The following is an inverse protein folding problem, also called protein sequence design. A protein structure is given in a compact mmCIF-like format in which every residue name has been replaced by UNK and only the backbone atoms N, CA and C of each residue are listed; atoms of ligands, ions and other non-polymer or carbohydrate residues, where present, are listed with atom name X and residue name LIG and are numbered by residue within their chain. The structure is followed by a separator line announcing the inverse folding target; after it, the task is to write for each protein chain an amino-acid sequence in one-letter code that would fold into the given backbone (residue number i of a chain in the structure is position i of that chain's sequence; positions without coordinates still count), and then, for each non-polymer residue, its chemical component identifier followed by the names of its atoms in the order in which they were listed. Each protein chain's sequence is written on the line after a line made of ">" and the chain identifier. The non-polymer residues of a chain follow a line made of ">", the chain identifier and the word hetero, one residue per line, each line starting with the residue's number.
data_IF_638132520375
#
_entry.id   IF_638132520375
#
_cell.length_a   1.000
_cell.length_b   1.000
_cell.length_c   1.000
_cell.angle_alpha   90.00
_cell.angle_beta   90.00
_cell.angle_gamma   90.00
#
_symmetry.space_group_name_H-M   'P 1'
#
loop_
_entity.id
_entity.type
_entity.pdbx_description
1 polymer ?
#
# COMPACT_ATOMS: atom_id res chain seq x y z
N UNK A 1 -24.06 42.63 -80.69
CA UNK A 1 -22.81 43.18 -79.85
C UNK A 1 -23.17 43.25 -78.41
N UNK A 2 -22.31 42.46 -77.70
CA UNK A 2 -21.95 42.75 -76.11
C UNK A 2 -22.74 43.43 -75.07
N UNK A 3 -22.92 43.13 -74.00
CA UNK A 3 -23.40 42.04 -73.29
C UNK A 3 -23.83 42.75 -72.18
N UNK A 4 -24.69 42.15 -71.33
CA UNK A 4 -25.62 42.26 -69.96
C UNK A 4 -24.66 42.34 -69.33
N UNK A 5 -25.47 43.03 -68.12
CA UNK A 5 -24.13 42.94 -66.12
C UNK A 5 -25.71 42.93 -65.53
N UNK A 6 -25.30 41.85 -64.70
CA UNK A 6 -25.88 40.98 -64.11
C UNK A 6 -25.83 41.78 -62.67
N UNK A 7 -26.51 41.90 -61.96
CA UNK A 7 -26.13 42.10 -60.60
C UNK A 7 -26.42 41.07 -59.40
N UNK A 8 -25.57 40.35 -59.13
CA UNK A 8 -26.45 39.40 -58.16
C UNK A 8 -26.00 40.00 -56.65
N UNK A 9 -27.09 39.83 -55.92
CA UNK A 9 -26.92 39.53 -54.55
C UNK A 9 -26.89 38.70 -54.04
N UNK A 10 -25.93 38.20 -53.01
CA UNK A 10 -25.38 37.13 -52.08
C UNK A 10 -26.14 36.95 -50.93
N UNK A 11 -27.13 36.35 -50.97
CA UNK A 11 -27.93 36.33 -49.40
C UNK A 11 -27.29 35.23 -48.96
N UNK A 12 -26.19 35.32 -47.37
CA UNK A 12 -25.53 34.57 -47.25
C UNK A 12 -26.75 34.22 -45.70
N UNK A 13 -27.13 32.93 -45.84
CA UNK A 13 -27.89 32.00 -45.26
C UNK A 13 -27.16 31.66 -44.07
N UNK A 14 -26.94 31.96 -43.01
CA UNK A 14 -26.58 31.82 -41.80
C UNK A 14 -27.35 30.19 -41.26
N UNK A 15 -26.79 29.18 -41.60
CA UNK A 15 -27.54 28.10 -40.77
C UNK A 15 -27.20 27.94 -39.53
N UNK A 16 -27.94 28.34 -38.34
CA UNK A 16 -27.43 28.02 -37.01
C UNK A 16 -27.86 26.91 -36.53
N UNK A 17 -26.54 25.93 -36.76
CA UNK A 17 -27.03 24.25 -35.85
C UNK A 17 -26.92 24.65 -34.44
N UNK A 18 -28.39 24.67 -34.07
CA UNK A 18 -28.32 24.35 -32.85
C UNK A 18 -27.99 22.67 -32.43
N UNK A 19 -26.55 22.57 -32.09
CA UNK A 19 -26.47 21.42 -30.99
C UNK A 19 -27.10 21.07 -30.45
N UNK A 20 -28.18 20.16 -30.04
CA UNK A 20 -28.96 19.87 -28.52
C UNK A 20 -27.33 18.99 -28.13
N UNK A 21 -26.93 19.36 -27.31
CA UNK A 21 -26.25 18.55 -26.21
C UNK A 21 -27.17 18.09 -25.19
N UNK A 22 -27.93 16.33 -25.06
CA UNK A 22 -27.96 15.66 -24.46
C UNK A 22 -26.81 15.50 -23.81
N UNK A 23 -26.69 16.26 -22.52
CA UNK A 23 -26.43 15.90 -21.37
C UNK A 23 -27.02 14.17 -20.66
N UNK A 24 -26.47 13.26 -21.37
CA UNK A 24 -26.84 12.23 -20.45
C UNK A 24 -26.77 12.51 -19.01
N UNK A 25 -27.67 12.40 -18.26
CA UNK A 25 -27.66 12.46 -16.57
C UNK A 25 -26.81 11.07 -16.21
N UNK A 26 -25.52 12.03 -15.91
CA UNK A 26 -24.89 11.07 -15.36
C UNK A 26 -25.45 10.13 -13.76
N UNK A 27 -24.95 8.78 -13.95
CA UNK A 27 -25.76 8.01 -12.88
C UNK A 27 -25.45 8.53 -11.20
N UNK A 28 -26.61 8.72 -10.97
CA UNK A 28 -26.31 8.99 -9.60
C UNK A 28 -25.46 8.43 -8.47
N UNK A 29 -24.59 8.92 -8.32
CA UNK A 29 -23.36 7.59 -7.33
C UNK A 29 -24.19 7.75 -6.21
N UNK A 30 -24.34 6.18 -5.42
CA UNK A 30 -24.76 6.59 -3.97
C UNK A 30 -23.29 5.90 -3.25
N UNK A 31 -22.66 7.22 -2.40
CA UNK A 31 -21.52 6.57 -2.13
C UNK A 31 -21.87 6.47 -0.54
N UNK A 32 -22.01 5.74 -0.34
CA UNK A 32 -21.77 5.09 1.56
C UNK A 32 -20.82 5.73 2.33
N UNK A 33 -21.27 5.74 3.37
CA UNK A 33 -20.46 6.39 4.76
C UNK A 33 -19.05 5.71 5.10
N UNK A 34 -19.46 4.31 4.68
CA UNK A 34 -18.21 3.23 5.23
C UNK A 34 -18.07 1.95 4.21
N UNK A 35 -17.28 1.36 3.96
CA UNK A 35 -16.79 -0.07 3.15
C UNK A 35 -17.73 -0.64 3.43
N UNK A 36 -19.16 -0.61 3.43
CA UNK A 36 -20.24 -1.64 3.96
C UNK A 36 -20.69 -2.12 2.50
N UNK A 37 -20.29 -2.60 1.58
CA UNK A 37 -20.92 -2.61 0.01
C UNK A 37 -21.34 -4.04 0.35
N UNK A 38 -22.43 -4.96 -0.62
CA UNK A 38 -22.82 -6.24 -0.92
C UNK A 38 -21.64 -6.57 -1.83
N UNK A 39 -21.33 -7.89 -1.79
CA UNK A 39 -20.33 -8.71 -2.08
C UNK A 39 -18.65 -8.23 -2.16
N UNK A 40 -18.74 -7.81 -1.17
CA UNK A 40 -17.03 -7.67 -0.18
C UNK A 40 -16.37 -8.76 -0.07
N UNK A 41 -14.97 -9.07 -0.53
CA UNK A 41 -13.86 -9.93 -0.20
C UNK A 41 -12.50 -9.44 -0.34
N UNK A 42 -11.57 -9.23 0.45
CA UNK A 42 -10.21 -8.79 0.63
C UNK A 42 -9.79 -9.60 1.50
N UNK A 43 -9.98 -10.92 2.28
CA UNK A 43 -9.22 -11.76 3.26
C UNK A 43 -8.11 -12.69 2.50
N UNK A 44 -7.88 -12.08 1.48
CA UNK A 44 -6.39 -12.71 1.21
C UNK A 44 -5.46 -12.02 1.60
N UNK A 45 -5.95 -10.46 1.18
CA UNK A 45 -5.34 -8.92 1.58
C UNK A 45 -4.55 -9.30 3.32
N UNK A 46 -5.91 -9.33 3.68
CA UNK A 46 -5.86 -9.15 5.68
C UNK A 46 -4.70 -10.47 5.82
N UNK A 47 -4.85 -11.71 5.42
CA UNK A 47 -3.87 -12.86 5.27
C UNK A 47 -2.83 -11.97 5.10
N UNK A 48 -2.32 -11.99 4.26
CA UNK A 48 -1.23 -11.18 4.19
C UNK A 48 -0.26 -9.87 5.06
N UNK A 49 -1.48 -9.23 5.41
CA UNK A 49 -1.21 -8.09 6.28
C UNK A 49 -0.77 -8.83 7.48
N UNK A 50 -1.67 -9.84 8.05
CA UNK A 50 -1.42 -10.41 8.90
C UNK A 50 -0.13 -11.43 8.81
N UNK A 51 0.25 -11.95 8.09
CA UNK A 51 1.81 -12.59 7.82
C UNK A 51 2.97 -11.79 7.98
N UNK A 52 3.05 -10.79 7.38
CA UNK A 52 3.67 -9.87 7.77
C UNK A 52 3.96 -9.09 9.00
N UNK A 53 2.77 -9.12 9.52
CA UNK A 53 2.51 -9.06 11.12
C UNK A 53 3.58 -10.14 12.31
N UNK A 54 3.23 -11.16 11.62
CA UNK A 54 3.83 -12.36 12.42
C UNK A 54 5.43 -12.60 12.00
N UNK A 55 5.75 -12.24 11.24
CA UNK A 55 7.06 -12.17 10.46
C UNK A 55 8.11 -11.06 11.50
N UNK A 56 7.30 -9.59 11.65
CA UNK A 56 7.87 -8.73 12.00
C UNK A 56 8.25 -9.04 13.38
N UNK A 57 6.66 -9.44 13.97
CA UNK A 57 7.14 -9.68 15.66
C UNK A 57 8.48 -11.04 15.34
N UNK A 58 8.90 -11.78 14.63
CA UNK A 58 9.61 -12.77 14.94
C UNK A 58 11.08 -12.03 14.46
N UNK A 59 10.82 -10.91 13.74
CA UNK A 59 12.23 -10.16 13.62
C UNK A 59 12.48 -9.24 14.91
N UNK A 60 11.49 -8.59 15.38
CA UNK A 60 11.89 -8.04 16.52
C UNK A 60 12.42 -8.93 17.64
N UNK A 61 12.27 -10.06 18.02
CA UNK A 61 13.10 -10.87 18.86
C UNK A 61 14.66 -10.57 18.51
N UNK A 62 14.91 -10.61 17.40
CA UNK A 62 16.20 -9.99 17.50
C UNK A 62 17.64 -8.78 18.34
N UNK A 63 16.55 -8.17 18.88
CA UNK A 63 17.18 -7.14 19.72
C UNK A 63 17.21 -8.13 21.40
N UNK A 64 16.71 -8.80 21.39
CA UNK A 64 17.17 -9.89 23.15
C UNK A 64 18.74 -10.26 22.61
N UNK A 65 19.09 -10.55 24.07
CA UNK A 65 20.82 -11.17 23.78
C UNK A 65 20.53 -12.83 23.89
N UNK A 66 21.38 -13.11 22.21
CA UNK A 66 21.12 -14.29 22.46
C UNK A 66 20.54 -15.38 21.89
N UNK A 67 19.18 -14.38 20.64
CA UNK A 67 18.04 -14.79 20.51
C UNK A 67 18.70 -14.47 19.08
N UNK A 68 18.45 -16.11 17.74
CA UNK A 68 19.31 -15.71 16.63
C UNK A 68 17.82 -16.15 15.84
N UNK A 69 17.82 -15.35 14.82
CA UNK A 69 16.67 -15.31 13.85
C UNK A 69 17.26 -16.66 12.70
N UNK A 70 16.07 -17.65 12.55
CA UNK A 70 16.19 -18.35 11.31
C UNK A 70 15.99 -18.09 9.80
N UNK A 71 16.69 -18.18 8.91
CA UNK A 71 16.44 -17.44 7.75
C UNK A 71 15.99 -18.55 7.02
N UNK A 72 15.55 -19.98 7.17
CA UNK A 72 15.06 -21.05 6.55
C UNK A 72 13.72 -20.77 7.25
N UNK A 73 13.28 -20.14 8.29
CA UNK A 73 11.85 -19.76 8.87
C UNK A 73 11.42 -18.56 8.41
N UNK A 74 12.58 -17.42 8.05
CA UNK A 74 11.53 -16.27 7.60
C UNK A 74 11.79 -16.28 5.89
N UNK A 75 12.61 -16.99 5.81
CA UNK A 75 12.12 -17.27 3.97
C UNK A 75 10.79 -18.36 3.85
N UNK A 76 10.69 -19.16 4.53
CA UNK A 76 9.38 -20.24 4.51
C UNK A 76 8.07 -19.04 5.09
N UNK A 77 8.58 -18.22 5.72
CA UNK A 77 7.25 -17.05 6.61
C UNK A 77 7.00 -16.14 4.93
N UNK A 78 8.09 -16.06 4.22
CA UNK A 78 8.10 -15.18 3.22
C UNK A 78 6.84 -15.89 2.01
N UNK A 79 7.72 -17.10 1.06
CA UNK A 79 6.87 -18.03 0.81
C UNK A 79 5.32 -18.78 1.09
N UNK A 80 5.16 -18.61 2.95
CA UNK A 80 3.77 -19.40 2.89
C UNK A 80 4.53 -21.05 2.95
N UNK A 81 5.82 -20.84 3.50
CA UNK A 81 5.72 -22.25 3.67
C UNK A 81 5.72 -23.34 5.22
N UNK A 82 4.05 -23.20 5.14
CA UNK A 82 3.74 -23.12 6.25
C UNK A 82 4.41 -24.31 7.86
N UNK A 83 4.57 -25.65 7.05
CA UNK A 83 5.58 -26.54 7.93
C UNK A 83 6.94 -26.17 8.56
N UNK A 84 7.50 -24.94 7.72
CA UNK A 84 8.95 -24.30 8.05
C UNK A 84 8.74 -23.11 8.75
N UNK A 85 7.67 -21.96 8.20
CA UNK A 85 7.19 -21.08 9.06
C UNK A 85 6.57 -21.04 10.10
N UNK A 86 6.51 -21.77 11.18
CA UNK A 86 6.11 -21.73 12.61
C UNK A 86 4.95 -20.70 13.08
N UNK A 87 4.26 -21.19 12.10
CA UNK A 87 2.94 -19.71 11.83
C UNK A 87 2.07 -20.02 13.57
N UNK A 88 1.87 -19.06 13.80
CA UNK A 88 0.68 -19.18 15.02
C UNK A 88 -0.38 -19.03 14.62
N UNK A 89 -0.24 -18.41 13.47
CA UNK A 89 -2.06 -17.96 12.46
C UNK A 89 -2.11 -19.13 11.89
N UNK A 90 -3.30 -19.25 11.10
CA UNK A 90 -3.66 -19.84 10.24
C UNK A 90 -4.05 -18.99 9.16
N UNK A 91 -2.92 -19.32 7.58
CA UNK A 91 -3.28 -19.09 6.66
C UNK A 91 -2.97 -20.36 5.28
N UNK A 92 -4.08 -19.24 4.10
CA UNK A 92 -4.25 -20.47 3.40
C UNK A 92 -3.23 -20.42 2.57
N UNK A 93 -2.78 -21.76 1.68
CA UNK A 93 -1.34 -21.74 1.09
C UNK A 93 -1.56 -21.40 0.18
N UNK A 94 -2.83 -20.56 -0.62
CA UNK A 94 -2.18 -19.78 -2.15
C UNK A 94 -1.65 -18.38 -1.47
N UNK A 95 -1.73 -17.99 -0.23
CA UNK A 95 -1.56 -16.63 0.19
C UNK A 95 0.02 -16.60 0.45
N UNK A 96 0.76 -16.13 -0.27
CA UNK A 96 2.39 -15.77 -0.20
C UNK A 96 2.95 -14.21 -0.02
N UNK A 97 3.30 -13.95 0.38
CA UNK A 97 3.72 -12.48 0.34
C UNK A 97 5.03 -12.48 -0.82
N UNK A 98 5.77 -13.42 -1.01
CA UNK A 98 6.85 -13.46 -1.85
C UNK A 98 6.19 -13.66 -3.47
N UNK A 99 5.69 -14.36 -4.01
CA UNK A 99 4.74 -14.27 -5.32
C UNK A 99 4.06 -12.64 -5.37
N UNK A 100 3.36 -12.09 -4.16
CA UNK A 100 2.79 -10.90 -4.07
C UNK A 100 4.09 -9.69 -4.74
N UNK A 101 4.85 -9.73 -3.67
CA UNK A 101 6.25 -8.76 -4.32
C UNK A 101 6.52 -8.78 -5.41
N UNK A 102 6.64 -7.17 -5.78
CA UNK A 102 7.40 -6.90 -6.90
C UNK A 102 8.83 -8.15 -7.26
N UNK A 103 8.36 -8.02 -8.42
CA UNK A 103 9.49 -9.54 -9.08
C UNK A 103 10.80 -9.09 -8.75
N UNK A 104 11.10 -7.84 -9.31
CA UNK A 104 12.30 -7.22 -8.92
C UNK A 104 13.22 -7.36 -8.00
N UNK A 105 12.43 -7.07 -6.35
CA UNK A 105 12.62 -7.30 -5.44
C UNK A 105 12.68 -8.57 -4.50
N UNK A 106 12.33 -9.35 -5.34
CA UNK A 106 12.42 -11.10 -4.70
C UNK A 106 13.60 -11.49 -4.17
N UNK A 107 14.60 -11.45 -5.26
CA UNK A 107 15.59 -12.17 -4.28
C UNK A 107 16.56 -10.85 -4.33
N UNK A 108 15.78 -9.41 -3.99
CA UNK A 108 16.60 -8.68 -2.87
C UNK A 108 16.14 -8.79 -1.32
N UNK A 109 14.92 -9.28 -1.04
CA UNK A 109 13.92 -10.22 0.19
C UNK A 109 14.89 -11.18 1.16
N UNK A 110 15.07 -11.82 -0.42
CA UNK A 110 15.53 -13.28 0.09
C UNK A 110 16.98 -13.13 0.81
N UNK A 111 18.04 -12.14 -0.02
CA UNK A 111 19.12 -11.92 0.25
C UNK A 111 18.75 -10.80 1.90
N UNK A 112 17.79 -9.86 2.11
CA UNK A 112 17.92 -9.24 3.38
C UNK A 112 17.57 -10.56 4.73
N UNK A 113 16.55 -11.45 4.39
CA UNK A 113 16.62 -12.73 5.24
C UNK A 113 17.28 -13.16 5.40
N UNK A 114 17.96 -13.78 4.71
CA UNK A 114 19.54 -14.47 5.55
C UNK A 114 20.29 -13.43 5.89
N UNK A 115 20.45 -11.64 5.82
CA UNK A 115 21.46 -10.72 5.90
C UNK A 115 20.97 -10.84 7.64
N UNK A 116 20.05 -10.60 7.88
CA UNK A 116 19.22 -10.23 9.30
C UNK A 116 19.38 -11.72 10.62
N UNK A 117 19.56 -12.59 9.21
CA UNK A 117 19.63 -13.90 10.51
C UNK A 117 20.77 -13.74 10.70
N UNK A 118 22.34 -13.42 9.39
CA UNK A 118 23.42 -13.87 9.95
C UNK A 118 23.72 -12.52 11.02
N UNK A 119 23.47 -11.50 10.74
CA UNK A 119 23.70 -10.58 12.12
C UNK A 119 22.93 -10.51 13.82
N UNK A 120 21.98 -11.84 13.65
CA UNK A 120 21.10 -11.95 14.67
C UNK A 120 22.50 -12.83 15.20
N UNK A 121 23.56 -13.68 14.90
CA UNK A 121 24.16 -14.65 15.03
C UNK A 121 25.38 -13.88 16.25
N UNK A 122 25.59 -12.42 15.84
CA UNK A 122 26.33 -11.53 16.60
C UNK A 122 26.59 -12.02 18.17
N UNK A 123 27.46 -11.81 19.24
CA UNK A 123 27.25 -12.01 20.73
C UNK A 123 27.97 -11.05 20.73
N UNK A 124 28.02 -9.90 20.04
CA UNK A 124 29.06 -8.91 20.92
C UNK A 124 28.05 -7.89 20.49
N UNK A 125 28.43 -6.39 21.41
CA UNK A 125 27.80 -4.98 21.14
C UNK A 125 28.24 -4.36 19.72
N UNK A 126 27.12 -4.15 18.68
CA UNK A 126 27.10 -3.48 17.57
C UNK A 126 27.80 -2.21 17.85
N UNK A 127 28.71 -1.76 16.76
CA UNK A 127 29.62 -0.54 16.62
C UNK A 127 30.00 -0.09 14.89
N UNK A 128 30.58 0.46 14.77
CA UNK A 128 31.41 0.88 13.24
C UNK A 128 31.53 -0.12 12.56
N UNK A 129 31.70 -0.35 11.25
CA UNK A 129 32.02 -1.89 10.98
C UNK A 129 31.61 -3.01 11.92
N UNK A 130 31.01 -3.60 12.61
CA UNK A 130 30.64 -4.84 13.74
C UNK A 130 28.89 -4.90 13.95
N UNK A 131 28.03 -5.90 12.87
CA UNK A 131 26.89 -6.21 13.16
C UNK A 131 26.62 -6.56 15.11
N UNK A 132 25.34 -5.99 15.60
CA UNK A 132 25.30 -6.70 17.06
C UNK A 132 24.34 -5.99 16.87
N UNK A 133 24.03 -5.88 18.68
CA UNK A 133 22.63 -4.88 19.19
C UNK A 133 23.57 -3.51 20.21
N UNK A 134 23.06 -2.33 19.58
CA UNK A 134 23.28 -1.22 19.51
C UNK A 134 22.22 -0.45 21.11
N UNK A 135 22.27 -0.31 22.24
CA UNK A 135 21.07 0.67 22.72
C UNK A 135 21.22 2.33 22.87
N UNK A 136 19.92 2.83 22.52
CA UNK A 136 20.22 4.16 23.33
C UNK A 136 21.41 4.72 24.27
N UNK A 137 21.31 6.06 23.94
CA UNK A 137 22.33 6.18 25.65
C UNK A 137 21.29 6.34 26.34
N UNK A 138 20.23 6.49 26.61
CA UNK A 138 19.15 6.20 27.91
C UNK A 138 19.10 4.90 28.60
N UNK A 139 19.83 3.77 27.51
CA UNK A 139 19.66 2.19 27.53
C UNK A 139 18.04 1.80 27.47
N UNK A 140 17.01 2.76 27.36
CA UNK A 140 15.69 2.58 27.23
C UNK A 140 15.29 1.29 26.11
N UNK A 141 16.46 1.50 24.97
CA UNK A 141 15.95 0.98 23.34
C UNK A 141 17.16 0.23 23.18
N UNK A 142 17.00 -1.06 22.18
CA UNK A 142 17.92 -1.60 21.36
C UNK A 142 17.92 -1.80 20.28
N UNK A 143 18.61 -2.28 19.18
CA UNK A 143 18.31 -2.66 17.68
C UNK A 143 19.72 -3.43 17.26
N UNK A 144 18.77 -4.73 16.69
CA UNK A 144 20.33 -5.37 15.68
C UNK A 144 20.37 -4.30 14.62
N UNK A 145 21.98 -3.83 14.62
CA UNK A 145 22.09 -3.32 13.45
C UNK A 145 23.25 -4.24 12.77
N UNK A 146 23.57 -3.73 11.69
CA UNK A 146 24.53 -4.80 10.88
C UNK A 146 25.51 -4.13 10.42
N UNK A 147 26.69 -3.98 10.23
CA UNK A 147 28.06 -3.76 9.96
C UNK A 147 27.92 -2.55 9.53
N UNK A 148 26.90 -1.89 8.66
CA UNK A 148 26.41 -0.34 8.01
C UNK A 148 25.56 0.40 8.79
N UNK A 149 25.14 0.15 9.81
CA UNK A 149 24.02 0.45 10.67
C UNK A 149 22.73 0.44 10.54
N UNK A 150 23.01 -0.31 9.47
CA UNK A 150 21.01 -0.86 8.76
C UNK A 150 20.56 -1.92 9.64
N UNK A 151 18.96 -1.41 10.60
CA UNK A 151 18.46 -2.24 10.89
C UNK A 151 17.84 -3.11 9.72
N UNK A 152 17.93 -4.37 9.18
CA UNK A 152 17.07 -5.14 8.72
C UNK A 152 16.31 -5.43 8.39
N UNK A 153 15.80 -5.67 9.93
CA UNK A 153 14.19 -5.89 10.00
C UNK A 153 13.11 -4.61 10.01
N UNK A 154 13.53 -3.50 9.34
CA UNK A 154 12.90 -2.17 9.19
C UNK A 154 13.18 -2.40 7.41
N UNK A 155 14.11 -2.67 7.02
CA UNK A 155 14.25 -2.62 6.00
C UNK A 155 13.22 -3.69 4.89
N UNK A 156 12.96 -5.30 5.79
CA UNK A 156 12.58 -6.21 5.70
C UNK A 156 10.80 -5.43 5.68
N UNK A 157 10.80 -4.72 6.67
CA UNK A 157 9.58 -4.65 7.05
C UNK A 157 8.68 -3.86 6.33
N UNK A 158 9.27 -2.29 6.31
CA UNK A 158 9.00 -1.18 5.19
C UNK A 158 9.23 -1.32 3.91
N UNK A 159 10.33 -2.47 3.60
CA UNK A 159 10.55 -2.57 1.93
C UNK A 159 9.27 -3.31 1.63
N UNK A 160 8.91 -4.42 2.16
CA UNK A 160 7.62 -5.17 1.79
C UNK A 160 6.22 -4.43 1.86
N UNK A 161 6.12 -3.34 2.92
CA UNK A 161 5.46 -2.47 2.57
C UNK A 161 4.84 -1.78 1.24
N UNK A 162 5.99 -0.97 0.80
CA UNK A 162 6.24 -0.93 -0.53
C UNK A 162 6.14 -1.75 -1.82
N UNK A 163 7.11 -2.86 -1.53
CA UNK A 163 7.10 -3.87 -2.88
C UNK A 163 5.97 -4.82 -3.18
N UNK A 164 5.40 -5.01 -1.96
CA UNK A 164 4.08 -5.86 -1.78
C UNK A 164 2.98 -4.56 -1.44
N UNK A 165 2.79 -4.61 -0.94
CA UNK A 165 1.16 -4.08 -0.32
C UNK A 165 0.91 -2.64 -1.28
N UNK A 166 1.76 -2.27 -1.22
CA UNK A 166 1.40 -0.53 -2.13
C UNK A 166 1.69 -0.66 -3.85
N UNK A 167 2.82 -1.72 -4.04
CA UNK A 167 2.67 -2.22 -5.46
C UNK A 167 1.54 -3.19 -5.99
N UNK A 168 0.88 -3.88 -4.89
CA UNK A 168 -0.19 -4.30 -5.57
C UNK A 168 -1.20 -3.91 -5.75
N UNK A 169 -1.65 -2.94 -4.78
CA UNK A 169 -2.76 -1.84 -4.04
C UNK A 169 -3.00 -0.71 -5.81
N UNK A 170 -1.71 -0.39 -5.68
CA UNK A 170 -1.54 0.64 -6.72
C UNK A 170 -1.44 0.09 -8.46
N UNK A 171 -0.23 -1.00 -8.55
CA UNK A 171 0.49 -0.62 -9.56
C UNK A 171 -0.66 -2.13 -10.50
N UNK A 172 -1.05 -3.33 -8.91
CA UNK A 172 -1.56 -4.33 -9.90
C UNK A 172 -3.12 -4.13 -9.96
N UNK A 173 -3.80 -3.85 -8.59
CA UNK A 173 -4.78 -4.08 -8.66
C UNK A 173 -5.87 -2.80 -9.01
N UNK A 174 -5.48 -1.22 -8.71
CA UNK A 174 -5.78 -0.36 -10.06
C UNK A 174 -4.91 -0.15 -11.22
N UNK A 175 -4.38 -1.53 -11.22
CA UNK A 175 -3.66 -1.61 -12.66
C UNK A 175 -4.67 -1.27 -13.92
N UNK A 176 -4.58 -1.45 -15.34
CA UNK A 176 -5.17 -1.79 -16.25
C UNK A 176 -5.51 -2.87 -16.59
N UNK A 177 -4.84 -3.92 -16.17
CA UNK A 177 -5.43 -5.08 -16.63
C UNK A 177 -6.54 -5.85 -15.28
N UNK A 178 -6.44 -5.14 -14.25
CA UNK A 178 -7.49 -5.42 -13.71
C UNK A 178 -8.71 -4.69 -13.39
N UNK A 179 -8.35 -3.22 -13.91
CA UNK A 179 -9.29 -2.30 -14.11
C UNK A 179 -10.16 -2.08 -15.57
N UNK A 180 -9.57 -3.14 -16.01
CA UNK A 180 -10.32 -3.25 -17.84
C UNK A 180 -10.97 -4.73 -18.21
N UNK A 181 -11.20 -5.37 -16.58
CA UNK A 181 -11.82 -7.08 -16.92
C UNK A 181 -13.58 -6.83 -16.63
N UNK A 182 -14.69 -7.58 -16.65
CA UNK A 182 -15.77 -8.00 -16.22
C UNK A 182 -16.31 -7.01 -15.29
N UNK A 183 -17.66 -6.25 -15.88
CA UNK A 183 -17.64 -5.62 -14.48
C UNK A 183 -19.67 -5.45 -14.76
N UNK A 184 -20.04 -6.92 -15.17
CA UNK A 184 -21.19 -7.64 -15.49
C UNK A 184 -22.04 -8.67 -14.60
N UNK A 185 -21.29 -9.72 -14.79
CA UNK A 185 -21.38 -10.88 -13.60
C UNK A 185 -20.67 -10.90 -12.13
N UNK A 186 -21.65 -11.40 -11.97
CA UNK A 186 -21.55 -11.36 -10.13
C UNK A 186 -21.50 -12.99 -9.69
N UNK A 187 -19.91 -12.55 -8.88
CA UNK A 187 -19.83 -13.83 -8.47
C UNK A 187 -20.42 -13.82 -6.87
N UNK A 188 -20.92 -14.60 -5.94
CA UNK A 188 -21.76 -14.46 -4.78
C UNK A 188 -20.50 -14.48 -3.81
N UNK A 189 -20.31 -13.35 -3.02
CA UNK A 189 -19.84 -12.70 -1.71
C UNK A 189 -18.64 -12.03 -2.28
N UNK A 190 -18.40 -11.60 -3.89
CA UNK A 190 -16.89 -11.08 -4.50
C UNK A 190 -17.05 -9.45 -5.49
N UNK A 191 -18.53 -9.79 -5.86
CA UNK A 191 -19.43 -9.24 -6.68
C UNK A 191 -18.70 -9.65 -8.22
N UNK A 192 -18.60 -8.48 -9.30
CA UNK A 192 -18.24 -8.66 -10.31
C UNK A 192 -16.18 -8.76 -10.33
N UNK A 193 -15.91 -8.93 -11.44
CA UNK A 193 -14.63 -9.35 -11.13
C UNK A 193 -13.72 -7.94 -11.11
N UNK A 194 -14.28 -6.73 -11.46
CA UNK A 194 -13.52 -5.75 -11.15
C UNK A 194 -13.73 -4.74 -9.89
N UNK A 195 -15.25 -5.27 -9.22
CA UNK A 195 -15.34 -4.78 -8.04
C UNK A 195 -14.45 -5.80 -6.82
N UNK A 196 -14.28 -6.75 -7.30
CA UNK A 196 -13.67 -7.79 -6.20
C UNK A 196 -12.45 -7.41 -6.64
N UNK A 197 -11.35 -6.56 -7.83
CA UNK A 197 -9.86 -6.08 -7.81
C UNK A 197 -9.47 -4.94 -6.93
N UNK A 198 -11.12 -3.63 -7.06
CA UNK A 198 -11.26 -3.01 -5.95
C UNK A 198 -11.43 -2.84 -4.82
N UNK A 199 -11.91 -4.61 -4.42
CA UNK A 199 -12.17 -4.70 -3.11
C UNK A 199 -10.32 -5.22 -2.51
N UNK A 200 -9.77 -5.84 -2.98
CA UNK A 200 -8.60 -6.36 -3.01
C UNK A 200 -7.57 -5.20 -2.48
N UNK A 201 -7.65 -4.53 -3.63
CA UNK A 201 -6.95 -3.16 -3.92
C UNK A 201 -7.17 -2.10 -1.92
N UNK A 202 -8.41 -2.06 -1.72
CA UNK A 202 -8.74 -1.97 -0.41
C UNK A 202 -7.92 -2.79 0.66
N UNK A 203 -8.09 -3.66 0.11
CA UNK A 203 -7.65 -5.03 1.65
C UNK A 203 -6.25 -4.56 2.05
N UNK A 204 -5.37 -4.30 1.03
CA UNK A 204 -3.82 -3.87 1.50
C UNK A 204 -3.77 -2.18 2.36
N UNK A 205 -4.72 -1.46 2.01
CA UNK A 205 -4.49 -0.02 2.75
C UNK A 205 -4.54 -0.39 4.31
N UNK A 206 -4.95 -1.86 4.71
CA UNK A 206 -5.38 -2.36 6.28
C UNK A 206 -6.46 -1.40 7.31
N UNK A 207 -6.80 -0.84 6.97
CA UNK A 207 -7.77 -0.18 7.71
C UNK A 207 -9.58 -0.93 7.73
N UNK A 208 -9.92 -0.35 9.09
CA UNK A 208 -11.34 -0.98 9.38
C UNK A 208 -12.32 -0.59 8.19
N UNK A 209 -13.42 -1.25 7.81
CA UNK A 209 -14.61 -0.99 6.74
C UNK A 209 -14.75 0.44 7.35
N UNK A 210 -15.42 1.06 8.77
CA UNK A 210 -15.53 2.34 9.08
C UNK A 210 -14.20 2.77 9.44
N UNK A 211 -13.39 3.22 8.57
CA UNK A 211 -12.16 4.21 9.10
C UNK A 211 -12.77 5.54 8.56
N UNK A 212 -12.40 6.66 8.78
CA UNK A 212 -11.93 6.85 10.14
C UNK A 212 -12.45 6.63 11.56
N UNK A 213 -13.77 6.68 11.99
CA UNK A 213 -14.86 6.46 12.46
C UNK A 213 -13.91 5.35 13.29
N UNK A 214 -13.59 4.15 13.06
CA UNK A 214 -12.67 3.50 13.73
C UNK A 214 -10.86 3.38 12.93
N UNK A 215 -10.51 3.72 14.42
CA UNK A 215 -8.92 3.14 14.00
C UNK A 215 -8.40 2.41 14.78
N UNK A 216 -9.29 0.84 14.87
CA UNK A 216 -8.58 -0.24 15.09
C UNK A 216 -9.50 -1.37 14.95
N UNK A 217 -8.69 -2.60 14.35
CA UNK A 217 -6.92 -2.52 13.86
C UNK A 217 -6.35 -1.71 12.75
N UNK A 218 -5.32 -1.36 12.79
CA UNK A 218 -4.66 -0.71 11.77
C UNK A 218 -3.80 -1.47 11.36
N UNK A 219 -3.14 -1.59 10.32
CA UNK A 219 -2.29 -2.48 10.02
C UNK A 219 -1.56 -1.43 9.00
N UNK A 220 0.33 -1.68 9.11
CA UNK A 220 0.99 -0.68 8.45
C UNK A 220 0.28 0.29 7.60
N UNK A 221 0.51 0.60 6.12
CA UNK A 221 0.20 2.00 5.64
C UNK A 221 -1.06 2.49 6.62
N UNK A 222 -2.29 1.30 6.64
CA UNK A 222 -3.19 2.41 7.29
C UNK A 222 -2.71 2.66 9.23
N UNK A 223 -1.78 2.21 9.54
CA UNK A 223 -0.99 3.40 10.71
C UNK A 223 -0.64 4.34 10.59
N UNK A 224 0.26 4.36 9.27
CA UNK A 224 1.38 5.40 9.01
C UNK A 224 0.04 6.17 8.12
N UNK A 225 -0.77 6.02 7.73
CA UNK A 225 -1.85 7.24 7.28
C UNK A 225 -2.69 8.06 8.70
N UNK A 226 -3.00 7.02 9.90
CA UNK A 226 -3.44 7.76 10.91
C UNK A 226 -2.58 8.73 11.89
N UNK A 227 -1.44 8.19 11.84
CA UNK A 227 -0.06 9.05 12.09
C UNK A 227 0.02 10.23 11.22
N UNK A 228 -0.07 10.25 10.03
CA UNK A 228 0.17 11.40 9.23
C UNK A 228 -1.06 12.21 9.08
N UNK A 229 -2.42 11.90 9.32
CA UNK A 229 -3.16 12.48 9.22
C UNK A 229 -3.91 14.42 10.17
N UNK A 230 -2.62 14.12 11.05
CA UNK A 230 -3.33 15.70 11.87
C UNK A 230 -2.05 16.38 10.67
N UNK A 231 -1.52 16.24 9.79
CA UNK A 231 -0.72 17.06 9.06
C UNK A 231 -1.44 17.41 7.31
N UNK A 232 -1.95 15.89 6.89
CA UNK A 232 -2.78 15.77 5.64
C UNK A 232 -3.82 15.65 5.33
N UNK A 233 -4.51 15.34 6.53
CA UNK A 233 -6.24 15.18 6.23
C UNK A 233 -6.23 14.13 5.61
N UNK A 234 -5.36 12.99 5.22
CA UNK A 234 -5.41 11.86 4.66
C UNK A 234 -6.35 10.97 4.96
N UNK A 235 -6.63 10.52 6.22
CA UNK A 235 -7.46 9.65 6.40
C UNK A 235 -8.78 9.65 5.47
N UNK A 236 -9.92 10.32 5.84
CA UNK A 236 -11.01 10.76 5.03
C UNK A 236 -10.55 10.78 3.65
N UNK A 237 -9.53 11.28 3.17
CA UNK A 237 -9.53 11.31 1.87
C UNK A 237 -9.02 10.18 1.21
N UNK A 238 -8.53 9.36 1.87
CA UNK A 238 -7.98 7.88 1.19
C UNK A 238 -9.47 7.10 1.28
N UNK A 239 -10.35 7.42 2.34
CA UNK A 239 -11.68 6.08 2.47
C UNK A 239 -12.52 7.00 1.57
N UNK A 240 -12.62 8.28 0.95
CA UNK A 240 -13.81 9.01 0.42
C UNK A 240 -13.10 8.65 -1.07
N UNK A 241 -11.94 8.32 -1.52
CA UNK A 241 -11.39 7.75 -2.64
C UNK A 241 -11.89 6.27 -3.20
N UNK A 242 -11.58 5.35 -2.28
CA UNK A 242 -11.94 3.79 -2.23
C UNK A 242 -13.51 3.95 -2.11
N UNK A 243 -14.44 4.87 -1.50
CA UNK A 243 -16.02 4.16 -1.83
C UNK A 243 -16.60 5.25 -2.90
N UNK A 244 -16.09 6.30 -3.61
CA UNK A 244 -15.71 6.63 -4.87
C UNK A 244 -15.61 5.96 -5.16
N UNK A 245 -14.69 5.07 -5.85
CA UNK A 245 -14.45 4.42 -6.75
C UNK A 245 -15.26 2.84 -6.47
N UNK A 246 -15.04 2.53 -5.13
CA UNK A 246 -16.41 1.32 -5.82
C UNK A 246 -17.54 1.62 -5.83
N UNK A 247 -18.04 2.50 -5.42
CA UNK A 247 -19.89 3.16 -6.20
C UNK A 247 -19.63 3.62 -7.33
N UNK A 248 -18.66 3.86 -7.94
CA UNK A 248 -18.41 4.38 -9.28
C UNK A 248 -18.39 3.02 -10.14
N UNK A 249 -17.52 2.34 -10.02
CA UNK A 249 -17.56 0.73 -10.42
C UNK A 249 -18.82 0.08 -10.72
N UNK A 250 -19.32 -0.10 -9.43
CA UNK A 250 -21.19 -0.54 -9.52
C UNK A 250 -22.00 0.08 -10.37
N UNK A 251 -22.00 1.49 -10.18
CA UNK A 251 -22.99 2.53 -11.01
C UNK A 251 -22.11 2.36 -12.82
N UNK A 252 -21.14 1.48 -13.70
CA UNK A 252 -20.73 1.62 -14.46
C UNK A 252 -19.76 2.81 -14.57
N UNK A 253 -19.45 3.68 -13.69
CA UNK A 253 -19.42 5.26 -14.12
C UNK A 253 -17.62 5.24 -14.22
N UNK A 254 -16.69 4.65 -15.14
CA UNK A 254 -15.69 4.33 -15.75
C UNK A 254 -14.69 5.80 -15.30
N UNK A 255 -15.28 7.09 -15.80
CA UNK A 255 -14.15 8.05 -15.73
C UNK A 255 -14.52 8.56 -14.34
N UNK A 256 -15.32 8.23 -13.44
CA UNK A 256 -15.45 8.79 -11.93
C UNK A 256 -14.68 7.65 -11.03
N UNK A 257 -14.30 6.22 -11.59
CA UNK A 257 -13.26 5.64 -11.36
C UNK A 257 -12.05 5.88 -11.30
N UNK A 258 -11.75 6.08 -12.81
CA UNK A 258 -10.22 6.56 -13.30
C UNK A 258 -9.74 7.75 -11.81
N UNK A 259 -10.92 8.58 -11.76
CA UNK A 259 -10.10 9.82 -10.91
C UNK A 259 -10.52 9.11 -9.33
N UNK A 260 -11.02 8.15 -9.08
CA UNK A 260 -10.79 7.87 -7.76
C UNK A 260 -9.52 7.24 -7.64
N UNK A 261 -9.18 6.24 -8.60
CA UNK A 261 -7.71 5.58 -8.99
C UNK A 261 -6.61 6.56 -8.77
N UNK A 262 -6.53 7.65 -8.87
CA UNK A 262 -5.66 8.90 -9.15
C UNK A 262 -5.78 9.61 -7.97
N UNK A 263 -6.90 9.79 -7.50
CA UNK A 263 -6.78 9.98 -6.02
C UNK A 263 -6.46 9.00 -4.40
N UNK A 264 -6.26 7.61 -4.67
CA UNK A 264 -6.15 6.63 -4.18
C UNK A 264 -4.36 6.77 -4.17
N UNK A 265 -4.20 6.81 -5.80
CA UNK A 265 -2.81 6.72 -5.69
C UNK A 265 -1.82 8.06 -4.77
N UNK A 266 -2.83 8.81 -5.12
CA UNK A 266 -2.00 10.65 -4.75
C UNK A 266 -1.99 10.49 -3.92
N UNK A 267 -2.90 10.31 -2.98
CA UNK A 267 -2.90 10.09 -1.36
C UNK A 267 -1.85 9.22 -0.80
N UNK A 268 -2.05 8.06 -1.20
CA UNK A 268 -1.14 6.74 -0.43
C UNK A 268 0.11 7.34 -0.53
N UNK A 269 0.96 7.78 -1.99
CA UNK A 269 2.29 8.35 -2.41
C UNK A 269 2.15 10.01 -1.16
N UNK A 270 1.58 10.23 -1.01
CA UNK A 270 1.69 11.77 0.13
C UNK A 270 2.18 10.72 1.23
N UNK A 271 0.94 10.36 1.90
CA UNK A 271 1.70 9.52 3.18
C UNK A 271 3.00 8.91 2.87
N UNK A 272 3.71 7.79 2.36
CA UNK A 272 4.62 7.87 2.29
C UNK A 272 5.55 8.29 2.39
N UNK A 273 5.27 9.60 1.50
CA UNK A 273 6.37 10.69 1.51
C UNK A 273 7.02 11.57 2.61
N UNK A 274 5.64 11.77 3.35
CA UNK A 274 5.55 12.17 4.71
C UNK A 274 5.98 11.70 5.78
N UNK A 275 5.92 9.79 5.29
CA UNK A 275 6.27 9.18 6.87
C UNK A 275 7.91 9.40 6.35
N UNK A 276 8.30 9.00 5.41
CA UNK A 276 9.84 8.89 5.29
C UNK A 276 10.59 10.62 5.35
N UNK A 277 9.86 11.72 5.32
CA UNK A 277 10.43 12.86 5.74
C UNK A 277 10.07 12.94 7.32
N UNK A 278 9.31 12.36 7.96
CA UNK A 278 8.82 12.33 9.58
C UNK A 278 10.49 11.43 10.06
N UNK A 279 10.77 10.63 9.52
CA UNK A 279 11.77 9.62 10.22
C UNK A 279 13.10 10.55 9.77
N UNK A 280 13.33 11.07 8.99
CA UNK A 280 14.40 11.83 8.29
C UNK A 280 14.72 13.05 9.18
N UNK A 281 13.30 13.96 9.43
CA UNK A 281 13.31 14.51 10.74
C UNK A 281 14.02 14.06 11.88
N UNK A 282 13.44 13.02 12.48
CA UNK A 282 13.12 12.13 13.68
C UNK A 282 15.02 11.89 13.81
N UNK A 283 15.80 11.73 12.55
CA UNK A 283 17.04 10.95 13.01
C UNK A 283 17.45 11.80 12.88
N UNK A 284 17.51 13.66 12.21
CA UNK A 284 18.20 14.99 12.71
C UNK A 284 17.66 14.91 14.19
N UNK A 285 17.44 14.90 14.75
CA UNK A 285 16.20 15.04 16.30
C UNK A 285 17.38 14.40 17.06
N UNK A 286 17.77 13.19 16.70
CA UNK A 286 18.36 12.11 17.54
C UNK A 286 19.54 11.73 16.91
N UNK A 287 20.64 13.19 16.53
CA UNK A 287 21.66 12.70 15.64
C UNK A 287 23.02 12.14 16.59
N UNK A 288 22.46 12.50 17.69
CA UNK A 288 23.97 12.16 18.65
C UNK A 288 23.83 10.98 19.29
N UNK A 289 23.09 10.52 18.99
CA UNK A 289 22.25 9.05 19.71
C UNK A 289 22.46 7.98 18.55
N UNK A 290 23.43 7.04 18.42
CA UNK A 290 23.75 6.30 17.51
C UNK A 290 22.80 5.40 17.06
N UNK A 291 22.53 4.60 17.87
CA UNK A 291 21.18 3.84 18.03
C UNK A 291 19.86 3.96 17.28
N UNK A 292 19.40 5.47 18.21
CA UNK A 292 18.07 6.15 17.74
C UNK A 292 18.57 6.30 16.26
N UNK A 293 19.62 7.50 16.03
CA UNK A 293 20.16 7.59 14.70
C UNK A 293 19.93 6.55 14.10
N UNK A 294 20.12 5.52 13.77
CA UNK A 294 20.80 4.51 12.75
C UNK A 294 19.25 3.61 12.68
N UNK A 295 18.60 3.62 13.95
CA UNK A 295 17.10 2.94 13.70
C UNK A 295 15.91 3.92 12.94
N UNK A 296 16.08 5.00 13.17
CA UNK A 296 15.20 6.02 12.66
C UNK A 296 15.47 6.11 11.23
N UNK A 297 17.01 6.41 10.66
CA UNK A 297 17.00 5.93 9.27
C UNK A 297 16.79 5.01 8.56
N UNK A 298 17.02 3.84 9.22
CA UNK A 298 16.54 2.48 8.78
C UNK A 298 15.12 2.59 8.47
N UNK A 299 13.89 3.31 9.42
CA UNK A 299 12.73 3.48 9.04
C UNK A 299 11.96 4.19 7.73
N UNK A 300 13.27 5.33 7.44
CA UNK A 300 12.86 6.46 6.34
C UNK A 300 12.90 5.71 4.69
#
# INVERSE_FOLDING_TARGET
>A
MKPARLTGFTFLVLITLCIYSCKEEEPSLNIPDSYDFGNVNYDGQLQRLAMLLEMKNYLSTSTENGAVLNAGRLKAMYANDAPVAEWQGTYDASKQLKEKTFEFYQELFDKLLDAVARASVSTVAGGPGQAGIVSSEDGSKRYLLNENGLELAQAIEKGLMGACFYYQATAVYLGDEKMNVDNQSVEPGEGTAMEHHWDEAFGYYGVPASFPATTSPLFFWGSYSNQRDLLLSCNQKMMDAFLKGRAAISAGNLAVRDEAIAEVRTNWELISGATAISYLNQALENFDDPALRAHTLSEA
#
